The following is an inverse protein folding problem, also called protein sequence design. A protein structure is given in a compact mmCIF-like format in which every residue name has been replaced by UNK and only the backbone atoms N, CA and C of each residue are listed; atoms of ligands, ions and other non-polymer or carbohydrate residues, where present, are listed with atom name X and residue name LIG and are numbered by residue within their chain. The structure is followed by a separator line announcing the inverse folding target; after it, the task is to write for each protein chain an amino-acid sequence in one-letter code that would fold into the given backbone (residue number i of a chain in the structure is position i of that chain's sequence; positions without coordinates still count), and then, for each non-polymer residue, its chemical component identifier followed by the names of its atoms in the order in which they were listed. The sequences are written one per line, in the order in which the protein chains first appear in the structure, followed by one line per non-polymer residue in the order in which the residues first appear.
data_IF_214516147630
#
_entry.id   IF_214516147630
#
_cell.length_a   1.000
_cell.length_b   1.000
_cell.length_c   1.000
_cell.angle_alpha   90.00
_cell.angle_beta   90.00
_cell.angle_gamma   90.00
#
_symmetry.space_group_name_H-M   'P 1'
#
loop_
_entity.id
_entity.type
_entity.pdbx_description
1 polymer ?
#
# COMPACT_ATOMS: atom_id res chain seq x y z
N UNK A 1 3.97 15.69 9.95
CA UNK A 1 5.01 15.22 9.40
C UNK A 1 3.65 14.85 8.08
N UNK A 2 4.35 15.35 6.79
CA UNK A 2 3.70 15.17 5.79
C UNK A 2 4.05 13.27 4.96
N UNK A 3 2.86 12.77 5.22
CA UNK A 3 2.99 11.23 5.12
C UNK A 3 2.81 11.21 3.01
N UNK A 4 1.80 12.29 2.72
CA UNK A 4 1.82 11.94 1.67
C UNK A 4 2.45 12.81 0.13
N UNK A 5 3.92 13.73 0.87
CA UNK A 5 5.03 14.39 0.35
C UNK A 5 5.28 14.31 -1.10
N UNK A 6 5.22 12.58 -1.62
CA UNK A 6 5.24 12.43 -2.69
C UNK A 6 4.71 11.83 -3.59
N UNK A 7 3.61 12.26 -3.10
CA UNK A 7 2.26 11.76 -3.69
C UNK A 7 1.66 13.16 -4.44
N UNK A 8 2.21 13.83 -5.81
CA UNK A 8 1.87 14.89 -6.33
C UNK A 8 0.40 15.09 -7.30
N UNK A 9 -0.02 15.89 -7.07
CA UNK A 9 -1.19 16.04 -7.96
C UNK A 9 -2.35 15.39 -7.54
N UNK A 10 -2.44 14.61 -5.97
CA UNK A 10 -3.45 13.78 -5.73
C UNK A 10 -4.08 14.58 -4.36
N UNK A 11 -4.27 15.92 -4.63
CA UNK A 11 -4.26 16.69 -2.95
C UNK A 11 -6.27 16.35 -2.66
N UNK A 12 -6.85 15.97 -3.46
CA UNK A 12 -8.25 15.84 -2.81
C UNK A 12 -8.13 14.27 -1.97
N UNK A 13 -7.16 13.37 -2.37
CA UNK A 13 -7.16 11.94 -2.12
C UNK A 13 -6.75 12.26 -0.81
N UNK A 14 -5.75 12.50 -0.72
CA UNK A 14 -4.67 13.06 0.46
C UNK A 14 -5.71 13.69 1.53
N UNK A 15 -6.40 14.94 1.36
CA UNK A 15 -7.41 15.18 2.08
C UNK A 15 -8.52 14.29 3.11
N UNK A 16 -9.17 13.49 2.01
CA UNK A 16 -9.75 13.02 2.76
C UNK A 16 -9.25 11.63 3.19
N UNK A 17 -8.58 11.18 2.71
CA UNK A 17 -7.07 10.30 3.73
C UNK A 17 -6.65 10.56 4.87
N UNK A 18 -6.37 11.90 5.10
CA UNK A 18 -5.81 12.68 6.49
C UNK A 18 -6.83 12.76 7.31
N UNK A 19 -8.21 13.33 7.03
CA UNK A 19 -9.28 13.16 7.40
C UNK A 19 -9.86 12.24 8.06
N UNK A 20 -10.05 11.18 7.51
CA UNK A 20 -10.50 10.10 8.18
C UNK A 20 -10.09 8.97 8.91
N UNK A 21 -8.76 9.86 9.66
CA UNK A 21 -7.40 8.97 10.35
C UNK A 21 -8.20 10.71 11.67
N UNK A 22 -7.75 11.28 11.28
CA UNK A 22 -7.41 12.35 12.55
C UNK A 22 -9.24 12.45 13.29
N UNK A 23 -10.42 12.17 11.97
CA UNK A 23 -11.39 12.32 13.24
C UNK A 23 -11.60 10.53 13.60
N UNK A 24 -11.04 9.96 13.11
CA UNK A 24 -11.16 8.52 13.40
C UNK A 24 -12.60 7.90 12.63
N UNK A 25 -12.85 8.49 11.31
CA UNK A 25 -13.74 7.77 10.78
C UNK A 25 -13.28 6.86 9.37
N UNK A 26 -12.87 5.59 9.65
CA UNK A 26 -11.93 5.21 8.67
C UNK A 26 -12.94 4.11 8.42
N UNK A 27 -13.15 3.71 7.27
CA UNK A 27 -14.08 3.32 6.39
C UNK A 27 -13.58 2.27 6.71
N UNK A 28 -14.46 0.99 6.31
CA UNK A 28 -13.83 -0.85 6.11
C UNK A 28 -13.07 -1.46 5.05
N UNK A 29 -12.96 -0.48 3.60
CA UNK A 29 -12.51 -0.79 2.77
C UNK A 29 -12.43 0.56 1.69
N UNK A 30 -10.78 0.56 1.29
CA UNK A 30 -11.08 2.00 0.09
C UNK A 30 -10.43 1.32 -1.39
N UNK A 31 -10.89 1.90 -2.09
CA UNK A 31 -10.57 1.14 -3.64
C UNK A 31 -9.96 2.50 -4.59
N UNK A 32 -8.41 2.33 -4.72
CA UNK A 32 -7.82 3.90 -5.57
C UNK A 32 -7.79 3.47 -6.82
N UNK A 33 -8.64 4.30 -7.71
CA UNK A 33 -8.60 4.09 -9.00
C UNK A 33 -8.05 5.43 -9.96
N UNK A 34 -7.90 5.02 -11.03
CA UNK A 34 -7.12 5.91 -11.97
C UNK A 34 -5.90 5.33 -12.64
N UNK A 35 -5.42 5.59 -14.17
CA UNK A 35 -4.27 5.54 -15.15
C UNK A 35 -3.37 5.10 -14.42
N UNK A 36 -2.39 3.92 -15.28
CA UNK A 36 -1.31 3.53 -14.59
C UNK A 36 -0.08 4.50 -14.48
N UNK A 37 0.44 4.29 -13.54
CA UNK A 37 1.54 5.87 -13.26
C UNK A 37 0.95 6.70 -11.97
N UNK A 38 -0.59 6.88 -11.97
CA UNK A 38 -0.66 8.14 -10.95
C UNK A 38 -0.57 8.26 -9.83
N UNK A 39 0.06 6.59 -9.02
CA UNK A 39 0.14 6.77 -7.55
C UNK A 39 -0.92 6.23 -6.74
N UNK A 40 -1.80 4.99 -7.45
CA UNK A 40 -2.80 4.58 -6.59
C UNK A 40 -2.29 3.44 -5.55
N UNK A 41 -1.24 2.68 -5.87
CA UNK A 41 -0.34 1.79 -4.63
C UNK A 41 0.60 3.19 -4.03
N UNK A 42 1.12 3.87 -4.58
CA UNK A 42 1.63 4.86 -3.56
C UNK A 42 0.74 5.67 -2.22
N UNK A 43 -0.19 6.13 -2.74
CA UNK A 43 -1.44 6.49 -1.67
C UNK A 43 -2.20 5.53 -0.79
N UNK A 44 -2.58 4.21 -1.13
CA UNK A 44 -2.23 3.22 -0.66
C UNK A 44 -1.01 3.28 1.04
N UNK A 45 0.08 3.12 0.60
CA UNK A 45 0.56 3.29 1.26
C UNK A 45 0.75 3.63 2.45
N UNK A 46 1.22 5.67 2.22
CA UNK A 46 0.88 6.26 2.59
C UNK A 46 0.26 6.42 3.55
N UNK A 47 -1.30 5.99 2.94
CA UNK A 47 -2.84 6.29 4.22
C UNK A 47 -2.49 4.57 5.25
N UNK A 48 -1.65 3.64 4.93
CA UNK A 48 -0.87 2.61 5.76
C UNK A 48 0.15 3.28 6.71
N UNK A 49 1.14 3.91 6.25
CA UNK A 49 1.92 4.60 7.09
C UNK A 49 1.03 5.83 8.24
N UNK A 50 0.40 6.59 8.15
CA UNK A 50 -0.48 7.11 8.88
C UNK A 50 -1.38 6.28 9.96
N UNK A 51 -2.55 6.07 8.95
CA UNK A 51 -2.46 5.04 9.97
C UNK A 51 -2.36 3.89 11.18
N UNK A 52 -1.32 3.64 10.73
CA UNK A 52 -0.28 2.53 11.94
C UNK A 52 0.64 3.65 12.99
N UNK A 53 0.81 5.21 12.44
CA UNK A 53 1.12 6.01 12.79
C UNK A 53 0.57 7.09 13.67
N UNK A 54 -0.94 7.32 14.02
CA UNK A 54 -1.75 8.23 14.03
C UNK A 54 -1.77 8.45 15.82
N UNK A 55 -1.79 7.06 16.23
CA UNK A 55 -1.20 6.82 17.64
C UNK A 55 -0.60 7.13 18.67
N UNK A 56 0.61 7.23 17.95
CA UNK A 56 2.10 6.93 18.65
C UNK A 56 2.42 8.36 18.65
N UNK A 57 3.37 8.78 20.02
CA UNK A 57 3.65 10.44 20.64
C UNK A 57 5.22 10.13 20.25
N UNK A 58 5.33 8.76 20.61
CA UNK A 58 6.84 8.78 20.65
C UNK A 58 7.54 8.54 18.93
N UNK A 59 8.49 9.48 18.44
CA UNK A 59 8.76 9.40 17.57
C UNK A 59 9.89 8.40 16.95
N UNK A 60 10.53 7.33 17.91
CA UNK A 60 11.20 6.52 17.70
C UNK A 60 10.46 5.17 17.15
N UNK A 61 8.98 5.05 18.17
CA UNK A 61 8.16 4.07 17.66
C UNK A 61 7.29 4.49 16.34
N UNK A 62 7.35 5.47 15.86
CA UNK A 62 6.92 5.76 14.52
C UNK A 62 7.83 5.44 13.25
N UNK A 63 9.06 5.75 13.45
CA UNK A 63 10.65 5.54 12.77
C UNK A 63 9.87 3.77 12.95
N UNK A 64 9.56 3.22 13.91
CA UNK A 64 9.85 1.67 13.75
C UNK A 64 9.20 0.94 12.61
N UNK A 65 7.75 1.68 13.08
CA UNK A 65 6.42 1.23 12.06
C UNK A 65 6.71 1.39 11.10
N UNK A 66 7.24 2.47 10.67
CA UNK A 66 6.78 2.68 9.33
C UNK A 66 8.57 1.98 8.64
N UNK A 67 9.41 1.65 9.04
CA UNK A 67 10.27 1.04 8.70
C UNK A 67 9.74 -0.50 8.32
N UNK A 68 9.24 -1.30 9.54
CA UNK A 68 8.25 -2.40 9.24
C UNK A 68 7.18 -2.61 8.39
N UNK A 69 7.10 -1.48 7.86
CA UNK A 69 5.71 -1.25 6.56
C UNK A 69 6.38 -1.29 5.34
N UNK A 70 7.36 -0.33 4.96
CA UNK A 70 8.56 -0.03 4.06
C UNK A 70 9.05 -1.37 3.79
N UNK A 71 9.24 -2.80 4.58
CA UNK A 71 9.73 -3.83 4.61
C UNK A 71 8.69 -5.17 3.86
N UNK A 72 7.31 -4.18 4.68
CA UNK A 72 6.53 -5.40 4.49
C UNK A 72 6.24 -6.42 4.90
N UNK A 73 6.77 -5.75 6.65
CA UNK A 73 6.98 -6.88 7.36
C UNK A 73 6.29 -6.69 9.11
N UNK A 74 5.69 -5.63 8.57
CA UNK A 74 4.81 -5.27 9.79
C UNK A 74 3.29 -6.29 10.33
N UNK A 75 3.55 -6.73 11.53
CA UNK A 75 2.73 -7.98 11.78
C UNK A 75 1.39 -7.75 11.54
N UNK A 76 0.40 -6.63 11.65
CA UNK A 76 -0.89 -5.90 11.78
C UNK A 76 -1.10 -5.84 9.71
N UNK A 77 0.04 -6.18 9.12
CA UNK A 77 -0.45 -5.63 7.19
C UNK A 77 -0.13 -6.85 6.45
N UNK A 78 -0.86 -7.32 6.11
CA UNK A 78 -1.17 -8.57 4.99
C UNK A 78 -0.83 -7.67 3.77
N UNK A 79 -0.08 -7.92 2.77
CA UNK A 79 0.20 -8.20 1.47
C UNK A 79 -0.27 -8.96 0.49
N UNK A 80 -1.31 -8.55 0.02
CA UNK A 80 -2.26 -9.66 -1.25
C UNK A 80 -1.57 -9.45 -2.80
N UNK A 81 -1.29 -9.94 -3.05
CA UNK A 81 -0.64 -9.86 -4.83
C UNK A 81 -0.83 -11.15 -5.34
N UNK A 82 -1.65 -11.00 -6.76
CA UNK A 82 -1.42 -12.44 -7.62
C UNK A 82 0.41 -12.86 -7.68
N UNK A 83 -0.29 -14.43 -8.27
CA UNK A 83 0.68 -15.20 -8.06
C UNK A 83 0.08 -16.47 -9.21
N UNK A 84 1.07 -16.78 -9.63
CA UNK A 84 0.98 -17.73 -10.76
C UNK A 84 2.13 -19.27 -10.02
N UNK A 85 0.90 -20.55 -10.39
CA UNK A 85 1.43 -21.56 -10.00
C UNK A 85 2.46 -22.38 -11.21
N UNK A 86 3.56 -22.73 -11.09
CA UNK A 86 4.49 -22.68 -12.23
C UNK A 86 5.36 -24.10 -12.20
N UNK A 87 5.27 -25.28 -11.97
CA UNK A 87 5.54 -26.47 -11.28
C UNK A 87 6.11 -26.87 -9.98
N UNK A 88 4.87 -26.60 -9.72
CA UNK A 88 4.67 -26.59 -8.26
C UNK A 88 5.20 -25.48 -7.21
N UNK A 89 6.13 -24.42 -7.66
CA UNK A 89 6.68 -23.24 -7.56
C UNK A 89 5.45 -21.88 -7.42
N UNK A 90 5.11 -20.69 -6.71
CA UNK A 90 4.92 -19.83 -6.46
C UNK A 90 5.80 -18.96 -7.23
N UNK A 91 4.84 -18.20 -8.59
CA UNK A 91 5.72 -16.88 -9.03
C UNK A 91 5.09 -15.68 -8.71
N UNK A 92 6.05 -14.73 -8.46
CA UNK A 92 5.50 -13.48 -9.10
C UNK A 92 4.80 -12.80 -10.14
N UNK A 93 4.24 -11.69 -10.62
CA UNK A 93 3.70 -11.18 -11.84
C UNK A 93 5.56 -10.90 -12.82
N UNK A 94 6.26 -10.50 -11.60
CA UNK A 94 7.60 -10.02 -12.73
C UNK A 94 8.30 -11.35 -13.04
N UNK A 95 8.51 -12.15 -11.66
CA UNK A 95 9.09 -13.73 -12.12
C UNK A 95 8.28 -14.46 -13.18
N UNK A 96 7.21 -14.34 -13.64
CA UNK A 96 6.46 -15.14 -14.29
C UNK A 96 6.43 -14.66 -15.45
N UNK A 97 6.69 -13.13 -16.03
CA UNK A 97 7.14 -12.87 -16.96
C UNK A 97 8.12 -13.36 -17.86
N UNK A 98 9.27 -13.26 -16.67
CA UNK A 98 11.15 -13.65 -16.84
C UNK A 98 11.40 -14.98 -17.27
N UNK A 99 10.32 -16.09 -16.96
CA UNK A 99 10.19 -17.37 -17.40
C UNK A 99 9.13 -17.12 -18.64
N UNK A 100 8.54 -16.54 -19.25
CA UNK A 100 8.03 -16.34 -20.58
C UNK A 100 6.56 -17.24 -19.79
N UNK A 101 6.10 -17.28 -18.80
CA UNK A 101 4.75 -17.75 -18.54
C UNK A 101 3.63 -16.55 -19.22
N UNK A 102 2.85 -16.18 -19.57
CA UNK A 102 1.94 -15.70 -20.24
C UNK A 102 0.16 -15.66 -19.51
N UNK A 103 -0.40 -15.18 -18.73
CA UNK A 103 -1.38 -15.28 -18.75
C UNK A 103 -2.13 -16.39 -19.52
N UNK A 104 -2.86 -17.29 -19.23
CA UNK A 104 -3.71 -18.07 -20.13
C UNK A 104 -5.71 -17.75 -20.03
N UNK A 105 -5.61 -16.35 -19.38
CA UNK A 105 -6.97 -15.88 -19.32
C UNK A 105 -6.71 -14.32 -18.52
N UNK A 106 -7.71 -13.52 -18.75
CA UNK A 106 -7.84 -12.26 -18.14
C UNK A 106 -9.13 -12.41 -17.09
N UNK A 107 -8.89 -12.29 -15.80
CA UNK A 107 -10.52 -12.31 -15.43
C UNK A 107 -11.69 -11.78 -16.16
#
# INVERSE_FOLDING_TARGET
MDYFTSLIGQNQAVELLTQAVSQNRIAPGYLFVGSNGIGKSLAAKYFIDLLFSAHLAEPRLIASVQNRVQQRNHPDLLWVEPTYMNQGKRLSIKEAESVGLKRKAPP
#
